data_IF_178272889690
#
_entry.id   IF_178272889690
#
_cell.length_a   1.000
_cell.length_b   1.000
_cell.length_c   1.000
_cell.angle_alpha   90.00
_cell.angle_beta   90.00
_cell.angle_gamma   90.00
#
_symmetry.space_group_name_H-M   'P 1'
#
loop_
_entity.id
_entity.type
_entity.pdbx_description
1 polymer ?
#
# COMPACT_ATOMS: atom_id res chain seq x y z
N UNK A 1 1.79 10.61 11.27
CA UNK A 1 1.18 9.46 11.36
C UNK A 1 1.32 8.20 11.60
N UNK A 2 1.16 7.42 12.79
CA UNK A 2 1.58 6.48 13.29
C UNK A 2 1.40 5.40 12.56
N UNK A 3 2.53 4.71 12.53
CA UNK A 3 1.95 2.97 11.43
C UNK A 3 3.22 2.07 12.07
N UNK A 4 2.60 0.95 11.88
CA UNK A 4 3.34 -0.11 12.54
C UNK A 4 3.94 -0.90 11.46
N UNK A 5 5.89 -1.04 11.29
CA UNK A 5 6.69 -1.45 10.52
C UNK A 5 7.65 -2.27 10.61
N UNK A 6 8.41 -2.50 9.57
CA UNK A 6 9.74 -3.30 9.64
C UNK A 6 10.52 -2.30 9.76
N UNK A 7 11.18 -2.64 10.81
CA UNK A 7 12.48 -1.67 11.82
C UNK A 7 13.63 -1.91 9.87
N UNK A 8 13.68 -3.75 10.42
CA UNK A 8 14.63 -4.39 9.55
C UNK A 8 14.38 -5.92 9.78
N UNK A 9 15.00 -6.78 8.95
CA UNK A 9 14.99 -8.12 9.14
C UNK A 9 14.73 -8.68 10.35
N UNK A 10 14.25 -9.07 11.13
CA UNK A 10 13.55 -9.49 11.86
C UNK A 10 12.85 -8.59 12.80
N UNK A 11 12.52 -7.49 12.90
CA UNK A 11 12.16 -6.78 14.23
C UNK A 11 11.14 -6.11 13.11
N UNK A 12 10.45 -5.31 14.58
CA UNK A 12 8.65 -4.55 14.17
C UNK A 12 8.35 -3.60 14.70
N UNK A 13 8.28 -2.72 14.54
CA UNK A 13 7.97 -1.23 15.58
C UNK A 13 7.39 -0.74 15.42
N UNK A 14 6.86 0.47 16.37
CA UNK A 14 5.78 1.35 15.92
C UNK A 14 6.67 2.99 15.29
N UNK A 15 6.33 3.36 14.34
CA UNK A 15 6.98 4.63 13.50
C UNK A 15 5.90 5.48 13.92
N UNK A 16 6.58 7.06 13.63
CA UNK A 16 6.10 8.22 13.36
C UNK A 16 5.93 8.42 11.92
N UNK A 17 5.72 9.01 11.26
CA UNK A 17 5.77 9.69 9.11
C UNK A 17 5.12 10.80 9.24
N UNK A 18 5.61 11.25 8.53
CA UNK A 18 4.40 12.21 7.61
C UNK A 18 3.23 11.50 6.70
N UNK A 19 2.14 12.24 7.04
CA UNK A 19 1.05 11.65 6.20
C UNK A 19 1.45 11.87 4.73
N UNK A 20 0.83 11.04 4.10
CA UNK A 20 1.50 10.58 2.82
C UNK A 20 0.54 11.62 2.01
N UNK A 21 1.22 12.14 0.84
CA UNK A 21 0.94 13.31 0.25
C UNK A 21 -0.18 12.59 -0.84
N UNK A 22 -1.55 13.31 -1.91
CA UNK A 22 -2.27 12.96 -2.62
C UNK A 22 -1.94 13.67 -3.75
N UNK A 23 -1.58 12.72 -4.50
CA UNK A 23 -0.83 12.98 -6.07
C UNK A 23 -2.65 12.83 -7.09
N UNK A 24 -2.39 13.55 -8.05
CA UNK A 24 -3.63 13.71 -9.10
C UNK A 24 -4.18 12.50 -9.22
N UNK A 25 -4.08 11.42 -9.26
CA UNK A 25 -4.48 9.81 -9.81
C UNK A 25 -4.95 9.69 -8.09
N UNK A 26 -3.92 9.80 -7.21
CA UNK A 26 -4.32 8.65 -5.81
C UNK A 26 -5.26 9.26 -5.03
N UNK A 27 -5.79 8.31 -3.95
CA UNK A 27 -6.37 8.36 -2.49
C UNK A 27 -5.40 8.49 -1.90
N UNK A 28 -5.81 9.00 -0.47
CA UNK A 28 -5.19 8.95 0.88
C UNK A 28 -7.12 8.32 1.43
N UNK A 29 -6.46 6.94 1.77
CA UNK A 29 -7.09 6.72 2.93
C UNK A 29 -7.44 5.96 4.39
N UNK A 30 -8.88 6.29 5.16
CA UNK A 30 -8.30 6.11 6.87
C UNK A 30 -8.64 4.66 7.09
N UNK A 31 -7.72 3.57 7.01
CA UNK A 31 -7.86 2.29 7.82
C UNK A 31 -9.27 2.32 8.36
N UNK A 32 -9.91 0.83 8.33
CA UNK A 32 -11.30 0.76 9.19
C UNK A 32 -10.83 -0.10 9.74
N UNK A 33 -10.76 -1.39 8.96
CA UNK A 33 -10.29 -2.65 9.16
C UNK A 33 -8.99 -3.03 8.45
N UNK A 34 -8.05 -3.77 8.92
CA UNK A 34 -6.59 -4.50 8.41
C UNK A 34 -6.84 -5.64 8.29
N UNK A 35 -6.18 -5.96 7.32
CA UNK A 35 -5.55 -7.84 7.81
C UNK A 35 -4.95 -8.29 7.27
N UNK A 36 -3.85 -8.56 8.81
CA UNK A 36 -2.07 -9.24 8.59
C UNK A 36 -2.44 -10.46 7.66
N UNK A 37 -1.45 -10.62 6.74
CA UNK A 37 -1.29 -11.95 5.71
C UNK A 37 0.14 -12.43 6.17
N UNK A 38 -0.16 -14.01 5.92
CA UNK A 38 1.16 -14.80 5.98
C UNK A 38 2.85 -13.95 5.06
N UNK A 39 2.24 -13.55 4.17
CA UNK A 39 3.38 -12.98 3.31
C UNK A 39 3.96 -11.55 4.64
N UNK A 40 3.49 -10.45 5.09
CA UNK A 40 4.00 -10.03 6.06
C UNK A 40 4.79 -10.40 7.10
N UNK A 41 4.44 -11.30 7.39
CA UNK A 41 5.57 -12.83 8.28
C UNK A 41 6.70 -12.81 7.26
N UNK A 42 6.71 -13.28 6.19
CA UNK A 42 7.94 -13.74 5.09
C UNK A 42 8.64 -12.11 5.01
N UNK A 43 8.09 -11.35 4.56
CA UNK A 43 8.68 -9.87 4.25
C UNK A 43 9.65 -9.69 5.68
N UNK A 44 9.02 -9.70 7.07
CA UNK A 44 9.60 -9.45 8.29
C UNK A 44 10.67 -10.70 8.57
N UNK A 45 10.44 -11.70 8.52
CA UNK A 45 11.34 -12.83 9.24
C UNK A 45 12.07 -13.53 8.24
N UNK A 46 12.26 -13.68 6.99
CA UNK A 46 12.56 -14.23 5.85
C UNK A 46 13.37 -13.25 4.87
N UNK A 47 13.01 -11.88 4.62
CA UNK A 47 13.74 -10.93 3.95
C UNK A 47 12.92 -11.44 2.74
N UNK A 48 11.78 -11.56 2.02
CA UNK A 48 10.75 -11.89 1.61
C UNK A 48 11.28 -10.43 0.38
N UNK A 49 10.73 -9.30 0.52
CA UNK A 49 11.23 -8.19 -0.42
C UNK A 49 12.44 -7.51 0.33
N UNK A 50 13.54 -8.13 0.47
CA UNK A 50 15.05 -7.40 0.45
C UNK A 50 14.77 -6.71 2.44
N UNK A 51 15.84 -6.62 3.06
CA UNK A 51 16.00 -5.40 3.93
C UNK A 51 15.91 -4.55 4.12
N UNK A 52 14.23 -4.22 4.96
CA UNK A 52 13.26 -2.71 4.37
C UNK A 52 13.36 -2.18 5.64
N UNK A 53 13.64 -0.83 5.86
CA UNK A 53 14.05 0.09 7.20
C UNK A 53 13.06 0.66 7.07
N UNK A 54 12.15 1.03 8.37
CA UNK A 54 10.81 1.63 8.45
C UNK A 54 10.21 2.16 7.65
N UNK A 55 9.84 0.75 6.89
CA UNK A 55 8.56 0.40 5.79
C UNK A 55 7.75 -0.06 6.28
N UNK A 56 6.33 0.53 6.50
CA UNK A 56 5.13 0.47 7.27
C UNK A 56 4.09 -0.39 6.38
N UNK A 57 3.81 -1.68 7.32
CA UNK A 57 3.77 -3.04 6.46
C UNK A 57 2.32 -3.09 6.45
N UNK A 58 1.87 -4.01 5.45
CA UNK A 58 0.09 -4.44 5.08
C UNK A 58 0.51 -4.37 4.11
N UNK A 59 -0.98 -4.80 3.24
CA UNK A 59 -1.42 -4.97 1.84
C UNK A 59 -2.64 -5.00 1.64
N UNK A 60 -3.68 -5.53 2.81
CA UNK A 60 -5.00 -5.33 2.46
C UNK A 60 -5.78 -4.71 3.79
N UNK A 61 -6.86 -4.21 3.22
CA UNK A 61 -7.53 -3.25 4.02
C UNK A 61 -8.71 -2.54 3.93
N UNK A 62 -9.57 -2.75 4.44
CA UNK A 62 -11.16 -1.34 4.24
C UNK A 62 -10.50 -0.32 5.31
N UNK A 63 -11.27 0.34 4.15
CA UNK A 63 -11.20 1.99 4.67
C UNK A 63 -12.37 3.11 4.14
N UNK A 64 -11.82 4.26 4.37
CA UNK A 64 -12.60 5.04 4.27
C UNK A 64 -11.93 6.39 3.64
N UNK A 65 -12.32 6.91 2.27
CA UNK A 65 -11.29 7.42 1.27
C UNK A 65 -11.69 9.14 2.28
N UNK A 66 -10.29 9.37 2.28
CA UNK A 66 -10.26 10.85 3.10
C UNK A 66 -9.69 11.74 2.34
N UNK A 67 -9.06 11.32 1.49
CA UNK A 67 -8.60 12.65 0.06
C UNK A 67 -9.07 11.94 -1.12
N UNK A 68 -9.08 12.64 -2.42
CA UNK A 68 -8.84 12.19 -3.44
C UNK A 68 -7.76 13.39 -4.76
N UNK A 69 -7.04 13.23 -5.58
CA UNK A 69 -6.61 13.62 -6.28
C UNK A 69 -7.27 14.49 -6.97
N UNK A 70 -7.24 15.25 -8.49
CA UNK A 70 -7.96 16.18 -9.04
C UNK A 70 -8.46 15.45 -10.71
N UNK A 71 -7.65 14.41 -10.39
CA UNK A 71 -8.49 13.70 -11.39
C UNK A 71 -8.83 12.21 -11.27
N UNK A 72 -8.97 11.73 -10.05
CA UNK A 72 -10.08 10.91 -9.44
C UNK A 72 -11.27 11.06 -9.88
N UNK A 73 -12.44 10.40 -10.45
CA UNK A 73 -13.81 10.76 -11.02
C UNK A 73 -14.80 9.95 -10.15
N UNK A 74 -14.05 8.37 -9.99
CA UNK A 74 -14.86 7.39 -9.03
C UNK A 74 -15.00 7.33 -8.27
N UNK A 75 -14.58 7.98 -7.47
CA UNK A 75 -14.58 8.28 -5.72
C UNK A 75 -13.98 9.43 -5.23
N UNK A 76 -15.05 9.31 -4.16
CA UNK A 76 -15.02 10.67 -3.20
C UNK A 76 -15.08 10.21 -2.07
N UNK A 77 -14.40 11.48 -0.95
CA UNK A 77 -13.94 11.60 0.59
C UNK A 77 -15.51 10.67 0.86
N UNK A 78 -15.27 9.79 1.81
CA UNK A 78 -16.48 9.49 2.58
C UNK A 78 -16.80 7.37 1.79
N UNK A 79 -15.73 7.67 0.80
CA UNK A 79 -16.35 6.25 0.02
C UNK A 79 -15.67 5.31 1.18
N UNK A 80 -16.45 4.23 1.14
CA UNK A 80 -16.12 2.97 1.49
C UNK A 80 -15.16 2.10 0.84
N UNK A 81 -14.19 1.61 0.96
CA UNK A 81 -12.95 1.22 0.03
C UNK A 81 -12.31 -0.24 0.58
N UNK A 82 -12.18 -1.19 -0.39
CA UNK A 82 -11.61 -2.05 -0.42
C UNK A 82 -10.06 -1.83 -0.65
N UNK A 83 -9.28 -2.26 -0.16
CA UNK A 83 -7.56 -2.07 -1.05
C UNK A 83 -7.03 -3.12 -1.31
N UNK A 84 -6.72 -3.62 -2.73
CA UNK A 84 -6.47 -4.87 -2.82
C UNK A 84 -4.98 -5.14 -2.50
N UNK A 85 -4.47 -5.96 -2.43
CA UNK A 85 -2.87 -6.05 -2.04
C UNK A 85 -1.99 -6.00 -3.35
N UNK A 86 -2.25 -5.88 -4.58
CA UNK A 86 -2.14 -5.55 -6.01
C UNK A 86 -2.60 -4.70 -6.30
N UNK A 87 -1.44 -3.39 -6.62
CA UNK A 87 -1.65 -2.28 -7.23
C UNK A 87 -1.41 -1.79 -8.85
N UNK A 88 -1.79 -2.31 -9.32
CA UNK A 88 -1.74 -1.39 -10.98
C UNK A 88 -0.95 -0.73 -11.50
N UNK A 89 -0.07 -0.89 -12.21
CA UNK A 89 0.58 0.40 -12.89
C UNK A 89 -0.15 0.58 -14.00
N UNK A 90 -0.86 1.47 -14.46
CA UNK A 90 -1.78 1.74 -15.60
C UNK A 90 -0.94 2.35 -16.72
N UNK A 91 0.33 2.93 -16.81
CA UNK A 91 1.32 3.31 -17.37
C UNK A 91 1.82 2.24 -18.41
N UNK A 92 2.13 0.95 -17.86
CA UNK A 92 2.17 -0.39 -18.78
C UNK A 92 1.96 -1.26 -19.66
N UNK A 93 2.46 -1.85 -20.59
CA UNK A 93 1.69 -2.82 -21.42
C UNK A 93 0.79 -3.57 -20.73
N UNK A 94 1.29 -4.47 -20.13
CA UNK A 94 0.83 -5.17 -19.30
C UNK A 94 -0.80 -5.12 -18.63
N UNK A 95 -0.79 -3.70 -18.47
CA UNK A 95 -1.57 -3.20 -17.37
C UNK A 95 -2.65 -3.17 -18.69
N UNK A 96 -2.41 -2.63 -19.66
CA UNK A 96 -3.48 -2.13 -20.63
C UNK A 96 -4.00 -2.96 -21.44
N UNK A 97 -3.04 -4.03 -21.18
CA UNK A 97 -3.37 -5.25 -22.19
C UNK A 97 -4.22 -6.72 -21.30
N UNK A 98 -4.54 -6.24 -19.57
CA UNK A 98 -5.26 -6.68 -18.64
C UNK A 98 -4.72 -7.59 -17.73
N UNK A 99 -3.31 -7.58 -17.68
CA UNK A 99 -2.97 -8.53 -16.84
C UNK A 99 -1.67 -7.39 -15.87
N UNK A 100 -2.81 -6.96 -14.79
CA UNK A 100 -2.36 -6.41 -13.47
C UNK A 100 -1.01 -7.22 -12.72
N UNK A 101 -1.09 -8.34 -12.36
CA UNK A 101 -0.11 -9.05 -12.13
C UNK A 101 0.96 -9.06 -12.38
N UNK A 102 1.69 -8.91 -13.20
CA UNK A 102 2.29 -9.05 -14.78
C UNK A 102 3.18 -7.42 -14.84
N UNK A 103 3.18 -6.59 -14.01
CA UNK A 103 3.14 -5.37 -14.31
C UNK A 103 4.73 -5.05 -13.57
N UNK A 104 5.61 -4.48 -14.43
CA UNK A 104 7.08 -4.40 -13.21
C UNK A 104 7.64 -5.46 -12.91
N UNK A 105 7.09 -6.22 -13.61
CA UNK A 105 8.10 -7.97 -13.16
C UNK A 105 8.01 -8.20 -12.49
N UNK A 106 8.51 -9.70 -11.68
CA UNK A 106 8.30 -10.47 -10.71
C UNK A 106 7.63 -9.66 -9.42
N UNK A 107 7.96 -8.79 -9.12
CA UNK A 107 7.29 -8.28 -7.66
C UNK A 107 6.58 -6.76 -8.20
N UNK A 108 6.19 -6.70 -9.10
CA UNK A 108 5.72 -5.32 -9.97
C UNK A 108 4.35 -5.61 -9.66
N UNK A 109 3.28 -6.47 -9.36
CA UNK A 109 2.41 -6.53 -8.55
C UNK A 109 1.70 -5.94 -6.66
N UNK A 110 3.43 -6.14 -6.34
CA UNK A 110 3.72 -5.90 -4.84
C UNK A 110 4.20 -4.16 -5.24
N UNK A 111 3.95 -3.78 -5.61
CA UNK A 111 4.61 -2.56 -5.62
C UNK A 111 3.90 -1.70 -4.66
N UNK A 112 2.89 -1.81 -3.99
CA UNK A 112 2.37 -1.20 -3.04
C UNK A 112 3.15 -1.29 -1.62
N UNK A 113 3.72 -2.56 -1.37
CA UNK A 113 4.65 -3.16 -0.22
C UNK A 113 5.78 -2.79 0.13
N UNK A 114 6.72 -2.56 -1.69
CA UNK A 114 8.05 -3.09 -1.83
C UNK A 114 8.67 -1.29 -1.97
N UNK A 115 7.80 -0.32 -2.97
CA UNK A 115 8.52 0.65 -2.86
C UNK A 115 7.63 2.06 -1.99
N UNK A 116 6.35 1.25 -1.44
CA UNK A 116 5.07 3.01 -0.82
C UNK A 116 5.16 1.89 0.69
N UNK A 117 4.63 3.07 1.53
CA UNK A 117 4.11 2.21 3.14
C UNK A 117 2.93 1.75 2.66
N UNK A 118 2.92 0.72 4.04
CA UNK A 118 1.68 -0.31 3.70
C UNK A 118 0.52 0.47 4.34
N UNK A 119 -0.56 -0.23 4.56
CA UNK A 119 -1.46 -0.10 4.95
C UNK A 119 -1.82 -0.01 6.90
N UNK A 120 -0.84 -0.87 7.44
CA UNK A 120 -1.29 -0.70 8.79
C UNK A 120 -0.98 0.83 9.43
N UNK A 121 -1.09 1.70 9.08
CA UNK A 121 -1.26 3.14 9.62
C UNK A 121 -2.12 3.75 9.53
N UNK A 122 -1.98 5.22 10.19
CA UNK A 122 -2.96 5.89 10.27
C UNK A 122 -3.85 6.63 9.14
N UNK A 123 -3.35 6.47 8.16
CA UNK A 123 -3.43 6.55 6.88
C UNK A 123 -2.80 6.08 5.72
N UNK A 124 -2.72 5.44 4.68
CA UNK A 124 -2.41 5.09 3.49
C UNK A 124 -2.86 5.58 2.56
N UNK A 125 -1.78 5.56 1.19
CA UNK A 125 -1.44 6.13 -0.02
C UNK A 125 -1.90 4.94 -1.18
N UNK A 126 -3.42 4.90 -2.13
CA UNK A 126 -3.37 4.54 -3.16
C UNK A 126 -3.76 5.10 -4.15
N UNK A 127 -3.26 4.47 -5.18
CA UNK A 127 -3.45 4.99 -6.80
C UNK A 127 -3.83 3.95 -7.76
#
# INVERSE_FOLDING_TARGET
MKGLAMLRIGEIGWIEKERPACGPRDAIVKPLALAPCTSDIHTVWEGAIGDRHNLILGHEALGIVDEVGSEVKDFKPGDRVIVPAITPDWGTDAEQRGFPSQTGGALGGWKFSNFKDGVFGEFFHVN
#
